data_IF_702885807833
#
_entry.id   IF_702885807833
#
_cell.length_a   1.000
_cell.length_b   1.000
_cell.length_c   1.000
_cell.angle_alpha   90.00
_cell.angle_beta   90.00
_cell.angle_gamma   90.00
#
_symmetry.space_group_name_H-M   'P 1'
#
loop_
_entity.id
_entity.type
_entity.pdbx_description
1 polymer ?
#
# COMPACT_ATOMS: atom_id res chain seq x y z
N UNK A 1 -11.60 -12.06 32.98
CA UNK A 1 -11.14 -12.58 32.75
C UNK A 1 -10.85 -11.61 32.05
N UNK A 2 -10.45 -11.22 32.02
CA UNK A 2 -9.56 -11.02 31.47
C UNK A 2 -8.92 -10.73 30.73
N UNK A 3 -9.16 -10.37 31.53
CA UNK A 3 -8.72 -10.75 30.92
C UNK A 3 -7.42 -10.55 30.07
N UNK A 4 -8.00 -10.69 29.61
CA UNK A 4 -7.38 -10.77 29.14
C UNK A 4 -6.64 -9.92 28.44
N UNK A 5 -6.63 -10.47 27.79
CA UNK A 5 -6.20 -9.84 27.53
C UNK A 5 -5.93 -8.80 26.93
N UNK A 6 -5.47 -8.65 27.30
CA UNK A 6 -4.58 -8.61 27.04
C UNK A 6 -3.39 -8.54 26.93
N UNK A 7 -3.25 -8.62 26.79
CA UNK A 7 -2.22 -8.87 26.34
C UNK A 7 -2.51 -9.54 25.44
N UNK A 8 -2.55 -9.69 25.28
CA UNK A 8 -1.82 -10.84 24.90
C UNK A 8 -1.65 -10.30 23.65
N UNK A 9 -0.74 -10.01 23.41
CA UNK A 9 -0.36 -10.14 21.88
C UNK A 9 -0.48 -11.00 21.28
N UNK A 10 -1.23 -11.84 21.82
CA UNK A 10 -0.54 -13.06 21.12
C UNK A 10 -0.47 -13.12 19.90
N UNK A 11 -1.12 -12.91 19.36
CA UNK A 11 -1.53 -13.11 18.23
C UNK A 11 -0.53 -12.69 17.50
N UNK A 12 -0.11 -13.43 16.27
CA UNK A 12 1.05 -13.39 15.38
C UNK A 12 0.30 -12.56 14.09
N UNK A 13 0.40 -11.06 14.05
CA UNK A 13 -0.23 -11.06 12.75
C UNK A 13 0.59 -11.07 11.24
N UNK A 14 1.91 -11.97 11.40
CA UNK A 14 2.18 -11.81 10.25
C UNK A 14 3.06 -13.16 10.39
N UNK A 15 3.56 -14.09 9.20
CA UNK A 15 4.26 -15.00 9.43
C UNK A 15 5.03 -15.12 8.02
N UNK A 16 5.34 -16.35 7.37
CA UNK A 16 6.09 -16.45 6.29
C UNK A 16 5.30 -16.15 5.54
N UNK A 17 4.13 -16.70 5.45
CA UNK A 17 3.26 -16.55 4.00
C UNK A 17 1.63 -15.68 4.08
N UNK A 18 1.83 -15.22 5.43
CA UNK A 18 0.12 -14.24 5.86
C UNK A 18 0.95 -13.17 6.84
N UNK A 19 -0.10 -12.12 6.32
CA UNK A 19 0.50 -10.91 6.51
C UNK A 19 -1.19 -10.50 7.36
N UNK A 20 -1.97 -10.16 8.05
CA UNK A 20 -3.07 -9.47 8.67
C UNK A 20 -3.30 -8.27 7.84
N UNK A 21 -4.37 -7.67 7.40
CA UNK A 21 -4.98 -6.56 7.44
C UNK A 21 -4.39 -5.12 8.26
N UNK A 22 -4.58 -5.45 9.10
CA UNK A 22 -3.82 -4.39 10.17
C UNK A 22 -2.37 -4.11 9.97
N UNK A 23 -2.08 -5.18 9.94
CA UNK A 23 -0.27 -4.87 10.01
C UNK A 23 -0.06 -4.73 8.31
N UNK A 24 -0.69 -4.80 7.16
CA UNK A 24 -0.30 -4.25 6.56
C UNK A 24 -0.45 -2.61 6.26
N UNK A 25 -1.04 -2.23 7.00
CA UNK A 25 -1.56 -0.88 7.42
C UNK A 25 -0.36 -0.32 7.48
N UNK A 26 0.69 0.80 7.48
CA UNK A 26 1.65 1.31 8.13
C UNK A 26 2.97 0.62 7.63
N UNK A 27 2.86 -0.47 6.67
CA UNK A 27 4.06 -1.31 5.90
C UNK A 27 4.76 0.12 5.39
N UNK A 28 6.18 -0.24 5.39
CA UNK A 28 6.89 0.73 3.94
C UNK A 28 7.01 0.21 3.03
N UNK A 29 7.24 0.80 2.07
CA UNK A 29 7.18 1.09 0.58
C UNK A 29 8.03 1.77 0.01
N UNK A 30 9.12 0.31 -0.79
CA UNK A 30 10.32 0.91 -1.13
C UNK A 30 11.05 1.20 -2.40
N UNK A 31 11.58 1.67 -2.62
CA UNK A 31 12.49 1.23 -4.20
C UNK A 31 13.46 0.22 -4.24
N UNK A 32 13.40 -0.44 -5.45
CA UNK A 32 14.26 -1.48 -5.15
C UNK A 32 15.74 -1.18 -4.73
N UNK A 33 16.20 0.24 -4.35
CA UNK A 33 17.51 0.44 -3.91
C UNK A 33 17.87 0.29 -2.27
N UNK A 34 16.58 0.23 -1.99
CA UNK A 34 16.19 0.21 -0.32
C UNK A 34 15.85 1.74 0.14
N UNK A 35 15.61 2.41 -0.59
CA UNK A 35 15.41 3.88 -0.43
C UNK A 35 13.72 4.14 0.25
N UNK A 36 12.80 4.36 1.03
CA UNK A 36 11.23 4.46 1.11
C UNK A 36 11.10 5.24 0.38
N UNK A 37 9.53 5.16 -0.19
CA UNK A 37 9.28 6.06 -1.05
C UNK A 37 7.83 6.33 0.19
N UNK A 38 7.22 5.94 1.34
CA UNK A 38 6.32 5.88 2.04
C UNK A 38 5.82 4.76 2.48
N UNK A 39 4.52 4.73 3.07
CA UNK A 39 3.92 3.38 3.50
C UNK A 39 2.46 3.31 3.04
N UNK A 40 2.29 2.05 3.29
CA UNK A 40 0.40 1.93 3.35
C UNK A 40 -0.60 2.28 4.45
N UNK A 41 -1.63 2.74 3.15
CA UNK A 41 -2.38 3.59 3.89
C UNK A 41 -3.60 2.38 4.56
N UNK A 42 -4.04 1.53 3.61
CA UNK A 42 -4.17 0.83 3.14
C UNK A 42 -4.64 -0.49 2.49
N UNK A 43 -5.34 -1.05 2.08
CA UNK A 43 -5.45 -1.70 0.50
C UNK A 43 -6.70 -2.08 0.25
N UNK A 44 -7.49 -2.37 -0.95
CA UNK A 44 -8.28 -2.04 -1.78
C UNK A 44 -8.46 -3.57 -2.21
N UNK A 45 -9.77 -4.08 -1.54
CA UNK A 45 -9.76 -5.93 -1.47
C UNK A 45 -10.93 -5.89 -2.52
N UNK A 46 -11.11 -7.02 -3.51
CA UNK A 46 -11.69 -6.82 -4.27
C UNK A 46 -13.12 -7.74 -3.66
N UNK A 47 -14.33 -7.24 -3.64
CA UNK A 47 -14.99 -7.87 -2.47
C UNK A 47 -15.74 -9.23 -3.14
N UNK A 48 -15.72 -9.75 -4.62
CA UNK A 48 -15.87 -10.96 -4.80
C UNK A 48 -15.04 -12.15 -5.17
N UNK A 49 -13.75 -11.66 -5.06
CA UNK A 49 -12.52 -12.45 -5.40
C UNK A 49 -12.25 -12.86 -3.72
N UNK A 50 -12.61 -11.80 -3.00
CA UNK A 50 -11.71 -11.45 -2.10
C UNK A 50 -10.43 -11.31 -2.32
N UNK A 51 -9.82 -11.00 -3.16
CA UNK A 51 -7.98 -10.80 -3.57
C UNK A 51 -8.20 -9.39 -3.26
N UNK A 52 -6.88 -9.01 -2.88
CA UNK A 52 -6.05 -7.24 -3.05
C UNK A 52 -6.02 -7.22 -4.36
N UNK A 53 -6.59 -6.09 -4.61
CA UNK A 53 -6.36 -5.38 -5.76
C UNK A 53 -5.36 -4.54 -5.61
N UNK A 54 -5.55 -3.77 -4.98
CA UNK A 54 -4.67 -2.02 -4.87
C UNK A 54 -4.09 -2.10 -3.61
N UNK A 55 -2.82 -1.56 -3.61
CA UNK A 55 -2.52 -0.87 -2.02
C UNK A 55 -2.71 0.66 -2.63
N UNK A 56 -2.99 1.56 -0.80
CA UNK A 56 -2.97 2.72 -1.11
C UNK A 56 -1.75 3.12 -0.28
N UNK A 57 -0.48 3.73 -1.25
CA UNK A 57 0.51 4.41 -0.29
C UNK A 57 0.37 5.52 -0.55
N UNK A 58 0.75 6.37 0.89
CA UNK A 58 0.63 7.56 1.35
C UNK A 58 2.61 8.01 0.90
N UNK A 59 2.32 9.26 0.52
CA UNK A 59 4.17 9.82 -0.03
C UNK A 59 4.07 11.43 -0.11
N UNK A 60 5.17 11.82 0.12
CA UNK A 60 5.06 13.53 0.22
C UNK A 60 4.21 13.92 1.47
N UNK A 61 4.69 15.67 1.31
CA UNK A 61 3.89 16.05 2.58
C UNK A 61 4.66 16.12 3.87
N UNK A 62 4.24 16.99 4.37
CA UNK A 62 4.96 17.23 5.75
C UNK A 62 4.48 17.25 7.09
N UNK A 63 4.11 16.47 8.32
CA UNK A 63 3.20 16.31 9.33
C UNK A 63 1.65 16.06 8.72
N UNK A 64 1.76 15.09 7.49
CA UNK A 64 0.41 14.48 7.11
C UNK A 64 -0.27 16.15 5.79
N UNK A 65 0.39 17.40 6.21
CA UNK A 65 0.02 18.09 5.33
C UNK A 65 0.24 18.03 3.56
N UNK A 66 -0.35 17.65 2.90
CA UNK A 66 -0.12 17.81 1.39
C UNK A 66 0.79 16.77 1.15
N UNK A 67 0.23 15.54 1.75
CA UNK A 67 0.42 14.28 1.20
C UNK A 67 -0.15 13.55 0.31
N UNK A 68 0.17 12.85 -0.85
CA UNK A 68 -0.45 12.53 -1.71
C UNK A 68 -0.58 11.01 -1.66
N UNK A 69 -1.85 10.25 -2.37
CA UNK A 69 -2.25 8.91 -2.31
C UNK A 69 -1.83 8.70 -3.32
N UNK A 70 -1.30 7.06 -3.62
CA UNK A 70 -0.75 6.33 -4.78
C UNK A 70 -1.37 5.14 -4.69
N UNK A 71 -2.57 4.97 -5.99
CA UNK A 71 -3.41 3.52 -5.90
C UNK A 71 -1.85 2.81 -6.74
N UNK A 72 -1.70 1.65 -5.60
CA UNK A 72 -0.67 0.76 -6.60
C UNK A 72 -1.18 -0.74 -6.75
N UNK A 73 -1.30 -1.01 -7.41
CA UNK A 73 -1.77 -2.33 -8.65
C UNK A 73 -1.39 -3.33 -7.66
N UNK A 74 -1.64 -4.25 -6.69
CA UNK A 74 -1.07 -5.22 -5.96
C UNK A 74 0.34 -6.33 -6.38
N UNK A 75 -0.09 -6.64 -7.75
CA UNK A 75 0.82 -7.17 -8.42
C UNK A 75 2.14 -6.15 -8.84
N UNK A 76 2.05 -5.52 -8.97
CA UNK A 76 3.47 -4.41 -8.54
C UNK A 76 4.42 -4.56 -7.44
N UNK A 77 3.71 -5.34 -6.61
CA UNK A 77 4.45 -5.12 -5.07
C UNK A 77 4.91 -6.24 -5.08
N UNK A 78 6.31 -6.14 -4.76
CA UNK A 78 7.23 -7.67 -3.93
C UNK A 78 7.47 -7.63 -2.63
N UNK A 79 7.09 -8.41 -1.32
CA UNK A 79 7.15 -8.08 -0.52
C UNK A 79 8.66 -8.75 0.03
N UNK A 80 9.52 -7.40 0.50
CA UNK A 80 10.95 -7.97 0.65
C UNK A 80 11.04 -8.28 2.61
N UNK A 81 11.16 -9.69 2.78
CA UNK A 81 11.42 -9.83 4.29
C UNK A 81 13.11 -8.77 4.72
N UNK A 82 13.70 -8.93 4.09
CA UNK A 82 15.47 -8.29 4.70
C UNK A 82 14.55 -6.75 5.32
N UNK A 83 13.69 -6.03 4.50
CA UNK A 83 13.23 -4.61 4.70
C UNK A 83 11.76 -4.36 5.75
N UNK A 84 11.24 -5.47 5.56
CA UNK A 84 10.33 -5.70 6.14
C UNK A 84 9.10 -4.63 5.63
N UNK A 85 9.50 -4.98 4.39
CA UNK A 85 8.38 -3.80 3.80
C UNK A 85 8.08 -4.73 2.10
N UNK A 86 7.13 -3.71 1.49
CA UNK A 86 7.35 -3.78 -0.14
C UNK A 86 8.23 -3.27 -0.84
N UNK A 87 8.27 -3.67 -1.76
CA UNK A 87 9.11 -2.97 -3.10
C UNK A 87 8.17 -2.98 -4.05
N UNK A 88 8.60 -1.56 -4.87
CA UNK A 88 7.95 -1.24 -6.20
C UNK A 88 9.19 -1.01 -7.05
N UNK A 89 9.21 -1.74 -8.32
CA UNK A 89 9.98 -0.95 -9.09
C UNK A 89 10.24 0.05 -9.84
N UNK A 90 9.50 1.38 -9.50
CA UNK A 90 10.29 2.26 -10.27
C UNK A 90 10.83 3.19 -9.25
N UNK A 91 11.53 4.46 -10.45
CA UNK A 91 12.21 5.63 -9.81
C UNK A 91 11.25 6.65 -9.01
N UNK A 92 12.33 7.47 -8.31
CA UNK A 92 11.24 8.48 -7.89
C UNK A 92 10.35 10.14 -8.35
N UNK A 93 11.38 9.79 -9.61
CA UNK A 93 10.69 10.87 -10.53
C UNK A 93 9.15 9.78 -11.20
N UNK A 94 9.48 8.33 -11.59
CA UNK A 94 7.91 8.27 -12.42
C UNK A 94 6.93 7.90 -10.97
N UNK A 95 7.32 7.92 -10.02
CA UNK A 95 6.21 7.58 -8.63
C UNK A 95 5.59 9.43 -8.67
N UNK A 96 6.46 10.69 -8.95
CA UNK A 96 6.15 11.52 -8.66
C UNK A 96 4.88 11.81 -10.20
N UNK A 97 5.20 11.40 -11.07
CA UNK A 97 4.32 11.27 -12.18
C UNK A 97 3.28 10.73 -12.45
N UNK A 98 3.07 9.09 -11.73
CA UNK A 98 2.20 8.62 -11.41
C UNK A 98 0.73 9.38 -10.89
N UNK A 99 -0.45 8.47 -11.18
CA UNK A 99 -1.56 8.61 -10.99
C UNK A 99 -1.63 8.61 -9.42
N UNK A 100 -2.39 9.86 -9.12
CA UNK A 100 -2.47 10.23 -7.26
C UNK A 100 -3.67 10.88 -6.79
N UNK A 101 -4.19 11.39 -6.23
CA UNK A 101 -4.83 12.00 -5.41
C UNK A 101 -4.86 12.56 -4.05
N UNK A 102 -5.23 13.53 -3.53
CA UNK A 102 -4.97 14.72 -2.34
C UNK A 102 -6.20 13.78 -1.15
N UNK A 103 -5.60 14.01 -0.26
CA UNK A 103 -6.79 13.54 0.92
C UNK A 103 -8.12 14.17 0.70
N UNK A 104 -8.43 15.22 0.08
CA UNK A 104 -9.63 15.79 -0.45
C UNK A 104 -10.07 15.65 -1.28
N UNK A 105 -9.33 14.63 -2.38
CA UNK A 105 -10.45 14.06 -3.60
C UNK A 105 -11.19 13.06 -3.46
N UNK A 106 -12.38 12.79 -4.22
CA UNK A 106 -12.70 11.62 -4.17
C UNK A 106 -12.34 10.99 -5.24
N UNK A 107 -11.47 10.01 -4.75
CA UNK A 107 -11.42 8.97 -6.42
C UNK A 107 -12.16 8.09 -6.26
N UNK A 108 -12.33 7.71 -7.44
CA UNK A 108 -13.21 7.12 -7.94
C UNK A 108 -13.04 5.66 -8.43
N UNK A 109 -13.14 4.68 -7.48
CA UNK A 109 -12.76 3.36 -7.40
C UNK A 109 -13.28 2.50 -8.76
N UNK A 110 -14.13 2.94 -8.90
CA UNK A 110 -15.26 2.04 -9.77
C UNK A 110 -15.10 2.49 -11.09
N UNK A 111 -14.26 3.71 -11.47
CA UNK A 111 -13.98 4.21 -12.74
C UNK A 111 -13.10 3.27 -13.56
N UNK A 112 -13.20 2.59 -14.22
CA UNK A 112 -12.61 1.48 -14.64
C UNK A 112 -11.67 2.01 -15.92
N UNK A 113 -11.42 2.80 -16.38
CA UNK A 113 -10.40 3.83 -17.37
C UNK A 113 -9.50 3.97 -16.27
N UNK A 114 -9.90 4.94 -15.43
CA UNK A 114 -8.94 5.38 -14.54
C UNK A 114 -8.21 4.22 -13.57
N UNK A 115 -8.68 3.36 -13.61
CA UNK A 115 -7.77 2.24 -13.12
C UNK A 115 -6.67 1.93 -13.87
N UNK A 116 -7.49 1.41 -15.15
CA UNK A 116 -6.49 0.94 -15.76
C UNK A 116 -5.52 1.61 -16.56
N UNK A 117 -5.42 3.20 -16.75
CA UNK A 117 -4.37 3.86 -16.58
C UNK A 117 -3.07 3.30 -15.31
N UNK A 118 -3.42 3.35 -14.16
CA UNK A 118 -3.09 3.45 -12.98
C UNK A 118 -2.25 1.77 -13.57
N UNK A 119 -2.99 1.14 -13.77
CA UNK A 119 -2.12 -0.30 -13.64
C UNK A 119 -1.44 -0.59 -15.39
N UNK A 120 -1.54 0.10 -16.31
CA UNK A 120 -0.42 0.68 -17.02
C UNK A 120 0.60 1.19 -17.04
N UNK A 121 0.28 2.36 -16.27
CA UNK A 121 1.50 2.85 -15.26
C UNK A 121 2.52 2.11 -15.09
N UNK A 122 2.16 1.03 -13.87
CA UNK A 122 3.18 0.26 -13.56
C UNK A 122 3.48 -0.93 -14.13
N UNK A 123 2.94 -1.15 -15.56
CA UNK A 123 3.43 -2.14 -16.36
C UNK A 123 2.38 -3.46 -16.48
N UNK A 124 1.35 -2.58 -16.21
CA UNK A 124 0.27 -4.26 -16.29
C UNK A 124 -0.79 -4.28 -17.21
#
# INVERSE_FOLDING_TARGET
MATRTQTKPLEKRETSNFIGSDKVEGTPVYRSDGDSFGQIERVMIDKLSGKVAYAVMSFGGFLGIGEDYYPLPWPALTYNPKLGGYEVNITEQQLKNAPKYSRHDNWDWSDRSRMERVSHYYGL
#
